data_IF_932971111495
#
_entry.id   IF_932971111495
#
_cell.length_a   1.000
_cell.length_b   1.000
_cell.length_c   1.000
_cell.angle_alpha   90.00
_cell.angle_beta   90.00
_cell.angle_gamma   90.00
#
_symmetry.space_group_name_H-M   'P 1'
#
loop_
_entity.id
_entity.type
_entity.pdbx_description
1 polymer ?
#
# COMPACT_ATOMS: atom_id res chain seq x y z
N UNK A 1 3.49 -20.59 -15.04
CA UNK A 1 4.41 -19.66 -13.77
C UNK A 1 3.48 -19.09 -13.14
N UNK A 2 3.48 -18.81 -11.64
CA UNK A 2 2.59 -18.65 -10.91
C UNK A 2 2.42 -17.21 -11.32
N UNK A 3 0.97 -17.13 -10.45
CA UNK A 3 0.71 -15.15 -10.83
C UNK A 3 1.57 -14.81 -10.17
N UNK A 4 2.57 -13.08 -10.37
CA UNK A 4 3.59 -13.33 -9.36
C UNK A 4 2.40 -12.31 -8.55
N UNK A 5 2.88 -12.58 -7.36
CA UNK A 5 1.89 -12.03 -5.92
C UNK A 5 2.16 -10.44 -5.60
N UNK A 6 1.37 -9.54 -6.26
CA UNK A 6 1.70 -8.33 -6.67
C UNK A 6 0.46 -7.39 -5.65
N UNK A 7 0.84 -6.83 -4.73
CA UNK A 7 0.04 -6.12 -4.32
C UNK A 7 0.33 -4.61 -4.14
N UNK A 8 -0.93 -3.77 -4.59
CA UNK A 8 -0.67 -2.21 -4.84
C UNK A 8 -1.14 -2.15 -3.53
N UNK A 9 -0.61 -0.82 -3.26
CA UNK A 9 -0.51 -0.25 -1.89
C UNK A 9 -1.22 1.65 -2.22
N UNK A 10 -2.82 1.86 -1.91
CA UNK A 10 -2.88 3.65 -1.64
C UNK A 10 -3.37 3.92 -0.56
N UNK A 11 -3.11 4.99 0.20
CA UNK A 11 -2.99 5.07 1.79
C UNK A 11 -3.22 6.71 1.79
N UNK A 12 -3.77 7.31 2.72
CA UNK A 12 -3.17 8.92 3.17
C UNK A 12 -3.03 8.89 4.46
N UNK A 13 -1.64 7.58 4.77
CA UNK A 13 -1.29 7.78 6.16
C UNK A 13 0.46 8.58 5.70
N UNK A 14 0.39 9.15 4.44
CA UNK A 14 1.87 9.72 4.67
C UNK A 14 3.01 8.47 4.35
N UNK A 15 4.19 9.82 4.59
CA UNK A 15 5.49 8.71 4.56
C UNK A 15 6.14 9.04 5.81
N UNK A 16 6.06 10.12 6.30
CA UNK A 16 6.61 10.16 8.09
C UNK A 16 6.64 9.09 9.62
N UNK A 17 5.38 8.58 9.47
CA UNK A 17 5.00 7.16 10.40
C UNK A 17 5.20 6.23 9.76
N UNK A 18 4.96 5.13 10.64
CA UNK A 18 5.53 3.50 10.77
C UNK A 18 4.52 2.66 10.00
N UNK A 19 3.23 3.53 9.97
CA UNK A 19 1.82 2.85 9.53
C UNK A 19 1.97 1.83 7.97
N UNK A 20 2.49 2.40 6.88
CA UNK A 20 2.96 1.78 6.28
C UNK A 20 3.88 0.58 5.96
N UNK A 21 4.85 0.44 6.68
CA UNK A 21 5.96 -0.06 7.05
C UNK A 21 5.20 -1.13 8.11
N UNK A 22 4.87 -1.41 8.79
CA UNK A 22 4.00 -2.10 9.52
C UNK A 22 3.20 -3.12 9.06
N UNK A 23 1.77 -2.31 7.97
CA UNK A 23 1.28 -2.88 6.86
C UNK A 23 1.97 -3.93 6.41
N UNK A 24 3.05 -3.71 5.62
CA UNK A 24 3.84 -4.58 4.85
C UNK A 24 4.27 -5.69 5.32
N UNK A 25 4.90 -5.29 6.18
CA UNK A 25 5.76 -6.80 7.18
C UNK A 25 4.83 -7.46 7.69
N UNK A 26 3.19 -7.25 8.45
CA UNK A 26 2.05 -8.22 8.58
C UNK A 26 1.76 -9.05 7.07
N UNK A 27 1.65 -7.89 6.06
CA UNK A 27 1.35 -8.78 4.46
C UNK A 27 2.62 -10.07 4.72
N UNK A 28 3.63 -9.41 4.64
CA UNK A 28 4.79 -10.62 4.66
C UNK A 28 5.28 -11.68 5.31
N UNK A 29 4.38 -11.95 6.23
CA UNK A 29 4.53 -12.36 7.40
C UNK A 29 3.54 -13.79 6.99
N UNK A 30 2.35 -12.75 6.55
CA UNK A 30 1.17 -13.97 5.84
C UNK A 30 1.49 -14.47 4.68
N UNK A 31 2.31 -13.92 3.89
CA UNK A 31 2.98 -14.19 2.12
C UNK A 31 4.12 -13.74 2.11
N UNK A 32 5.37 -14.30 2.27
CA UNK A 32 6.62 -13.64 2.07
C UNK A 32 7.30 -13.36 0.85
N UNK A 33 6.11 -13.90 -1.02
CA UNK A 33 6.27 -13.85 -1.63
C UNK A 33 5.51 -12.84 -2.23
N UNK A 34 5.09 -11.95 -1.49
CA UNK A 34 4.64 -10.34 -1.77
C UNK A 34 5.62 -9.39 -2.51
N UNK A 35 4.57 -9.25 -3.75
CA UNK A 35 5.86 -7.80 -4.13
C UNK A 35 4.83 -6.81 -4.02
N UNK A 36 5.49 -5.77 -3.81
CA UNK A 36 5.11 -4.49 -3.27
C UNK A 36 4.88 -3.22 -4.42
N UNK A 37 4.18 -2.62 -4.88
CA UNK A 37 3.86 -1.47 -5.65
C UNK A 37 2.90 -0.57 -4.76
N UNK A 38 3.71 0.56 -4.74
CA UNK A 38 3.14 1.45 -3.81
C UNK A 38 2.83 2.61 -4.84
N UNK A 39 1.66 3.03 -5.25
CA UNK A 39 0.72 3.90 -5.83
C UNK A 39 1.07 5.61 -5.19
N UNK A 40 0.72 5.17 -3.84
CA UNK A 40 0.85 6.79 -3.23
C UNK A 40 0.56 6.32 -2.17
N UNK A 41 1.73 7.13 -0.81
CA UNK A 41 0.58 7.44 0.43
C UNK A 41 0.57 8.27 1.13
N UNK A 42 0.70 9.19 -0.14
CA UNK A 42 0.02 10.95 0.49
C UNK A 42 -1.28 11.47 -0.13
N UNK A 43 -1.82 10.28 -0.02
CA UNK A 43 -3.48 10.83 -0.52
C UNK A 43 -3.72 11.78 0.95
N UNK A 44 -4.37 13.13 0.66
CA UNK A 44 -4.86 13.68 1.80
C UNK A 44 -5.90 13.16 2.67
N UNK A 45 -5.97 13.65 3.94
CA UNK A 45 -6.11 12.21 5.07
C UNK A 45 -7.69 12.61 4.94
N UNK A 46 -8.94 11.16 4.66
CA UNK A 46 -10.08 10.97 4.20
C UNK A 46 -10.56 11.43 2.97
N UNK A 47 -10.15 12.25 2.10
CA UNK A 47 -9.97 12.42 0.83
C UNK A 47 -10.15 11.34 -0.47
N UNK A 48 -11.53 10.96 -0.17
CA UNK A 48 -11.70 9.64 -0.72
C UNK A 48 -12.00 10.07 -2.67
N UNK A 49 -12.20 10.90 -3.07
CA UNK A 49 -12.04 11.76 -4.12
C UNK A 49 -11.10 11.70 -5.00
N UNK A 50 -9.79 12.21 -3.96
CA UNK A 50 -8.56 12.24 -4.85
C UNK A 50 -7.65 10.91 -4.97
N UNK A 51 -8.48 9.88 -3.80
CA UNK A 51 -8.05 8.54 -4.18
C UNK A 51 -8.32 7.49 -5.33
N UNK A 52 -9.93 8.25 -5.63
CA UNK A 52 -10.74 7.47 -6.69
C UNK A 52 -10.27 7.90 -8.15
N UNK A 53 -9.56 8.94 -7.99
CA UNK A 53 -8.85 9.60 -9.16
C UNK A 53 -7.87 9.10 -9.51
N UNK A 54 -6.68 8.41 -8.58
CA UNK A 54 -5.13 7.64 -8.75
C UNK A 54 -5.65 6.95 -9.05
N UNK A 55 -6.01 5.87 -8.60
CA UNK A 55 -6.98 4.57 -8.81
C UNK A 55 -7.32 3.94 -10.30
#
# INVERSE_FOLDING_TARGET
MQPNSIITLITDFGNTDDYVGVMKGVMLSINPDLRFIDITHSIPPQNIKKAAFIL
#
